data_IF_513153973010
#
_entry.id   IF_513153973010
#
_cell.length_a   1.000
_cell.length_b   1.000
_cell.length_c   1.000
_cell.angle_alpha   90.00
_cell.angle_beta   90.00
_cell.angle_gamma   90.00
#
_symmetry.space_group_name_H-M   'P 1'
#
loop_
_entity.id
_entity.type
_entity.pdbx_description
1 polymer ?
#
# COMPACT_ATOMS: atom_id res chain seq x y z
N UNK A 1 -33.51 4.04 0.45
CA UNK A 1 -33.87 2.81 -0.31
C UNK A 1 -31.99 2.98 -1.11
N UNK A 2 -31.07 2.61 -0.61
CA UNK A 2 -29.54 2.88 -1.11
C UNK A 2 -28.57 2.32 -0.67
N UNK A 3 -29.16 1.42 0.08
CA UNK A 3 -28.27 0.04 1.41
C UNK A 3 -27.86 -1.52 0.19
N UNK A 4 -28.63 -1.40 -0.84
CA UNK A 4 -28.93 -2.90 -1.41
C UNK A 4 -28.04 -3.21 -2.33
N UNK A 5 -27.13 -2.27 -3.13
CA UNK A 5 -26.64 -2.51 -3.98
C UNK A 5 -24.82 -2.51 -3.46
N UNK A 6 -24.99 -3.47 -2.58
CA UNK A 6 -23.94 -4.25 -1.97
C UNK A 6 -23.30 -4.99 -2.82
N UNK A 7 -21.94 -4.70 -3.20
CA UNK A 7 -21.12 -4.68 -4.62
C UNK A 7 -20.22 -6.22 -3.99
N UNK A 8 -21.02 -7.25 -3.49
CA UNK A 8 -20.71 -8.44 -3.29
C UNK A 8 -19.66 -9.37 -3.74
N UNK A 9 -18.54 -9.03 -3.54
CA UNK A 9 -17.02 -9.66 -4.54
C UNK A 9 -17.26 -11.12 -3.79
N UNK A 10 -17.77 -11.80 -2.93
CA UNK A 10 -17.24 -12.41 -2.39
C UNK A 10 -17.69 -13.97 -2.86
N UNK A 11 -17.28 -15.34 -2.83
CA UNK A 11 -18.14 -15.93 -3.53
C UNK A 11 -18.89 -17.04 -2.78
N UNK A 12 -20.35 -17.24 -3.76
CA UNK A 12 -21.28 -17.87 -3.42
C UNK A 12 -20.83 -19.47 -3.22
N UNK A 13 -21.36 -20.39 -2.36
CA UNK A 13 -21.07 -21.75 -2.16
C UNK A 13 -21.60 -22.53 -3.44
N UNK A 14 -22.27 -22.14 -4.01
CA UNK A 14 -23.00 -22.84 -4.89
C UNK A 14 -22.41 -22.39 -6.31
N UNK A 15 -21.23 -21.33 -6.31
CA UNK A 15 -20.91 -20.53 -8.01
C UNK A 15 -19.70 -21.48 -7.91
N UNK A 16 -19.74 -21.43 -9.30
CA UNK A 16 -18.35 -21.78 -10.25
C UNK A 16 -17.38 -20.78 -9.97
N UNK A 17 -16.07 -20.93 -10.52
CA UNK A 17 -15.41 -20.12 -10.28
C UNK A 17 -15.35 -18.96 -11.36
N UNK A 18 -15.89 -19.44 -12.58
CA UNK A 18 -15.91 -19.15 -13.67
C UNK A 18 -17.26 -18.15 -13.99
N UNK A 19 -18.19 -18.90 -13.53
CA UNK A 19 -19.48 -18.08 -12.78
C UNK A 19 -19.19 -16.66 -11.59
N UNK A 20 -18.25 -16.66 -10.98
CA UNK A 20 -17.96 -15.66 -10.10
C UNK A 20 -17.10 -14.77 -10.69
N UNK A 21 -16.16 -15.13 -11.19
CA UNK A 21 -15.26 -14.16 -11.89
C UNK A 21 -16.02 -13.62 -12.75
N UNK A 22 -16.65 -14.09 -13.67
CA UNK A 22 -17.71 -13.38 -14.68
C UNK A 22 -18.90 -12.55 -14.46
N UNK A 23 -19.42 -12.89 -12.61
CA UNK A 23 -20.04 -11.67 -12.26
C UNK A 23 -19.11 -10.58 -11.74
N UNK A 24 -18.15 -10.99 -11.39
CA UNK A 24 -16.79 -9.76 -10.44
C UNK A 24 -17.07 -9.02 -11.78
N UNK A 25 -16.43 -9.32 -12.98
CA UNK A 25 -15.91 -8.98 -14.91
C UNK A 25 -16.97 -7.88 -14.87
N UNK A 26 -17.87 -8.13 -14.78
CA UNK A 26 -19.42 -7.75 -15.12
C UNK A 26 -20.04 -6.49 -14.67
N UNK A 27 -19.90 -6.58 -13.31
CA UNK A 27 -19.52 -5.78 -12.41
C UNK A 27 -19.03 -4.33 -12.26
N UNK A 28 -17.44 -4.75 -12.51
CA UNK A 28 -16.24 -3.93 -12.57
C UNK A 28 -16.65 -3.43 -13.86
N UNK A 29 -16.74 -3.63 -15.06
CA UNK A 29 -17.13 -3.10 -16.63
C UNK A 29 -18.20 -1.77 -16.26
N UNK A 30 -19.28 -1.94 -15.27
CA UNK A 30 -20.41 -1.41 -15.15
C UNK A 30 -19.83 -0.06 -14.33
N UNK A 31 -19.23 -0.31 -13.34
CA UNK A 31 -18.64 0.83 -12.66
C UNK A 31 -17.33 1.56 -13.04
N UNK A 32 -16.46 0.65 -14.28
CA UNK A 32 -15.72 1.43 -15.36
C UNK A 32 -16.56 2.47 -16.01
N UNK A 33 -17.56 2.06 -16.53
CA UNK A 33 -18.15 3.11 -17.66
C UNK A 33 -18.67 4.31 -16.45
N UNK A 34 -19.27 3.93 -15.90
CA UNK A 34 -19.88 5.27 -14.75
C UNK A 34 -18.61 5.91 -14.24
N UNK A 35 -17.70 5.88 -14.04
CA UNK A 35 -16.11 6.14 -13.75
C UNK A 35 -15.62 7.28 -15.34
N UNK A 36 -15.84 6.26 -16.36
CA UNK A 36 -15.20 6.95 -17.71
C UNK A 36 -15.96 7.78 -18.05
N UNK A 37 -17.36 8.39 -17.61
CA UNK A 37 -17.92 9.29 -18.09
C UNK A 37 -17.93 10.47 -17.13
N UNK A 38 -17.80 10.20 -15.54
CA UNK A 38 -17.50 11.12 -14.72
C UNK A 38 -16.61 11.72 -13.97
N UNK A 39 -15.36 10.78 -14.06
CA UNK A 39 -14.06 10.83 -13.03
C UNK A 39 -13.18 11.84 -14.07
N UNK A 40 -12.29 12.56 -13.32
CA UNK A 40 -10.88 12.99 -14.15
C UNK A 40 -9.82 11.74 -13.66
N UNK A 41 -8.79 11.99 -14.94
CA UNK A 41 -8.05 10.93 -14.37
C UNK A 41 -7.00 11.28 -13.54
N UNK A 42 -7.02 12.05 -12.66
CA UNK A 42 -6.18 12.02 -11.30
C UNK A 42 -7.15 10.94 -10.13
N UNK A 43 -8.20 10.52 -10.48
CA UNK A 43 -8.87 9.63 -9.55
C UNK A 43 -8.17 8.48 -9.22
N UNK A 44 -7.91 8.12 -7.64
CA UNK A 44 -7.35 6.81 -7.52
C UNK A 44 -8.71 6.19 -6.66
N UNK A 45 -8.84 4.79 -7.43
CA UNK A 45 -9.26 3.46 -7.57
C UNK A 45 -8.56 2.42 -5.83
N UNK A 46 -8.79 1.98 -5.10
CA UNK A 46 -8.49 0.92 -4.21
C UNK A 46 -9.55 0.26 -4.00
N UNK A 47 -8.97 -1.46 -4.45
CA UNK A 47 -9.73 -2.16 -3.66
C UNK A 47 -9.10 -2.74 -2.91
N UNK A 48 -10.19 -3.00 -1.87
CA UNK A 48 -9.60 -3.57 -0.42
C UNK A 48 -10.89 -4.63 0.24
N UNK A 49 -11.86 -4.79 -0.91
CA UNK A 49 -13.01 -6.03 -1.05
C UNK A 49 -12.32 -7.46 -0.58
N UNK A 50 -12.95 -8.11 0.03
CA UNK A 50 -12.72 -9.78 0.09
C UNK A 50 -13.45 -10.05 -1.29
N UNK A 51 -12.42 -10.86 -1.87
CA UNK A 51 -12.60 -11.81 -3.38
C UNK A 51 -11.33 -11.65 -4.00
N UNK A 52 -11.55 -11.74 -5.33
CA UNK A 52 -10.36 -11.85 -7.00
C UNK A 52 -9.84 -10.29 -6.59
N UNK A 53 -9.40 -9.75 -5.98
CA UNK A 53 -8.79 -8.14 -5.83
C UNK A 53 -7.92 -7.75 -7.07
N UNK A 54 -7.04 -8.80 -6.96
CA UNK A 54 -5.93 -8.97 -8.52
C UNK A 54 -6.56 -8.93 -9.72
N UNK A 55 -7.66 -10.06 -10.02
CA UNK A 55 -8.46 -9.75 -11.29
C UNK A 55 -9.55 -8.40 -11.05
N UNK A 56 -9.93 -8.40 -9.95
CA UNK A 56 -11.35 -7.04 -10.32
C UNK A 56 -9.98 -5.62 -10.79
N UNK A 57 -9.07 -5.42 -9.95
CA UNK A 57 -8.20 -4.37 -10.22
C UNK A 57 -7.72 -4.54 -12.28
N UNK A 58 -7.94 -5.93 -12.66
CA UNK A 58 -6.93 -6.37 -13.97
C UNK A 58 -7.90 -5.97 -14.34
N UNK A 59 -9.88 -6.12 -14.46
CA UNK A 59 -10.78 -5.80 -15.08
C UNK A 59 -11.17 -4.56 -15.30
N UNK A 60 -10.33 -3.68 -13.99
CA UNK A 60 -10.68 -2.14 -13.98
C UNK A 60 -10.21 -1.50 -14.54
N UNK A 61 -8.27 -1.51 -14.86
CA UNK A 61 -7.60 -1.17 -16.07
C UNK A 61 -7.75 -1.68 -17.30
N UNK A 62 -8.92 -2.40 -17.87
CA UNK A 62 -9.00 -2.92 -19.19
C UNK A 62 -10.12 -1.87 -19.38
N UNK A 63 -11.37 -1.80 -18.61
CA UNK A 63 -12.37 -1.44 -19.17
C UNK A 63 -12.11 0.23 -18.42
N UNK A 64 -11.55 0.40 -18.37
CA UNK A 64 -11.59 1.96 -17.19
C UNK A 64 -10.07 2.75 -18.04
N UNK A 65 -10.70 3.27 -19.18
CA UNK A 65 -10.25 4.23 -20.04
C UNK A 65 -9.58 5.25 -19.37
N UNK A 66 -10.11 6.19 -18.97
CA UNK A 66 -9.83 7.85 -18.24
C UNK A 66 -8.94 7.94 -17.15
N UNK A 67 -8.85 6.14 -16.73
CA UNK A 67 -8.01 6.68 -15.47
C UNK A 67 -5.74 6.22 -15.79
N UNK A 68 -5.22 6.60 -15.03
CA UNK A 68 -3.93 6.15 -15.27
C UNK A 68 -3.79 4.91 -14.39
N UNK A 69 -3.16 4.00 -15.07
CA UNK A 69 -3.15 2.30 -14.61
C UNK A 69 -1.89 2.14 -13.10
N UNK A 70 -1.57 3.09 -13.20
CA UNK A 70 -0.97 3.26 -11.59
C UNK A 70 -1.87 4.03 -10.64
N UNK A 71 -3.07 4.16 -10.51
CA UNK A 71 -3.83 5.08 -9.83
C UNK A 71 -5.13 3.75 -9.62
N UNK A 72 -5.25 2.53 -9.75
CA UNK A 72 -5.60 1.49 -9.96
C UNK A 72 -4.58 0.44 -8.82
N UNK A 73 -5.26 0.40 -7.50
CA UNK A 73 -4.49 -0.30 -6.88
C UNK A 73 -5.37 -1.41 -6.18
N UNK A 74 -4.66 -2.53 -5.91
CA UNK A 74 -5.37 -3.65 -4.97
C UNK A 74 -4.47 -4.23 -3.43
N UNK A 75 -5.37 -3.55 -2.71
CA UNK A 75 -4.67 -3.67 -1.29
C UNK A 75 -4.38 -5.22 -0.63
N UNK A 76 -3.37 -5.48 -0.32
CA UNK A 76 -3.51 -6.86 -0.15
C UNK A 76 -2.37 -7.26 1.24
N UNK A 77 -2.74 -5.67 2.21
CA UNK A 77 -1.93 -5.81 3.28
C UNK A 77 -2.72 -6.64 4.68
N UNK A 78 -4.04 -7.12 4.33
CA UNK A 78 -4.94 -8.08 5.13
C UNK A 78 -4.16 -9.33 5.33
N UNK A 79 -3.44 -9.81 4.13
CA UNK A 79 -3.22 -10.77 4.30
C UNK A 79 -1.45 -11.27 4.78
N UNK A 80 -1.33 -10.40 4.85
CA UNK A 80 0.17 -9.88 5.59
C UNK A 80 0.07 -10.20 7.07
N UNK A 81 -1.16 -9.14 7.08
CA UNK A 81 -1.47 -8.60 8.45
C UNK A 81 -1.72 -9.62 9.29
N UNK A 82 -2.61 -11.20 8.37
CA UNK A 82 -2.53 -12.20 8.85
C UNK A 82 -1.55 -12.91 9.95
N UNK A 83 -0.07 -12.85 9.33
CA UNK A 83 0.85 -13.81 9.72
C UNK A 83 1.23 -13.60 11.16
N UNK A 84 1.20 -11.48 11.36
CA UNK A 84 2.19 -10.93 12.23
C UNK A 84 1.71 -11.80 13.39
N UNK A 85 0.69 -12.13 14.28
CA UNK A 85 0.80 -12.66 15.72
C UNK A 85 1.32 -13.78 15.62
N UNK A 86 2.02 -14.73 14.49
CA UNK A 86 2.83 -16.23 14.59
C UNK A 86 3.98 -15.63 14.54
N UNK A 87 4.70 -14.73 13.61
CA UNK A 87 5.91 -13.91 13.88
C UNK A 87 6.13 -13.56 15.17
N UNK A 88 5.33 -12.45 15.90
CA UNK A 88 5.64 -12.18 17.13
C UNK A 88 5.86 -13.06 17.91
N UNK A 89 5.16 -14.22 17.87
CA UNK A 89 5.25 -15.42 18.58
C UNK A 89 6.45 -16.18 18.59
N UNK A 90 6.94 -16.55 17.45
CA UNK A 90 8.19 -17.05 17.18
C UNK A 90 9.44 -16.44 17.38
N UNK A 91 9.55 -15.19 17.60
CA UNK A 91 10.62 -14.09 17.36
C UNK A 91 10.50 -13.51 18.39
N UNK A 92 9.78 -13.30 19.48
CA UNK A 92 9.32 -12.30 20.86
C UNK A 92 9.02 -11.26 20.90
N UNK A 93 9.43 -10.52 18.77
CA UNK A 93 9.01 -8.97 18.80
C UNK A 93 7.67 -8.43 19.02
N UNK A 94 7.51 -7.87 19.99
CA UNK A 94 5.81 -7.33 20.11
C UNK A 94 5.07 -7.12 18.57
N UNK A 95 3.94 -7.62 18.33
CA UNK A 95 3.34 -7.09 17.25
C UNK A 95 3.87 -5.54 16.89
N UNK A 96 3.44 -4.57 17.29
CA UNK A 96 3.28 -3.73 16.74
C UNK A 96 4.70 -2.61 16.47
N UNK A 97 5.71 -3.48 16.76
CA UNK A 97 7.04 -3.63 16.17
C UNK A 97 7.22 -4.33 14.95
N UNK A 98 6.23 -4.71 14.52
CA UNK A 98 6.32 -5.98 13.42
C UNK A 98 5.93 -5.49 12.34
N UNK A 99 6.26 -4.85 11.16
CA UNK A 99 5.79 -4.19 9.98
C UNK A 99 4.68 -5.71 9.27
N UNK A 100 3.82 -5.06 8.41
CA UNK A 100 3.55 -6.59 7.74
C UNK A 100 4.13 -6.81 7.03
N UNK A 101 4.28 -8.11 6.90
CA UNK A 101 5.29 -8.87 5.04
C UNK A 101 4.86 -8.45 4.36
N UNK A 102 5.61 -8.30 3.19
CA UNK A 102 5.13 -8.13 1.66
C UNK A 102 4.44 -9.52 0.95
N UNK A 103 3.26 -8.83 0.18
CA UNK A 103 2.57 -10.05 0.08
C UNK A 103 2.52 -10.19 -2.19
N UNK A 104 3.18 -11.26 -2.23
CA UNK A 104 3.43 -11.35 -3.74
C UNK A 104 2.70 -12.30 -4.78
N UNK A 105 2.75 -12.37 -6.18
CA UNK A 105 1.68 -12.46 -6.47
C UNK A 105 0.44 -12.29 -6.66
N UNK A 106 -0.57 -13.17 -7.58
CA UNK A 106 -1.77 -12.66 -7.62
C UNK A 106 -2.92 -13.28 -6.62
N UNK A 107 -3.62 -12.37 -5.68
CA UNK A 107 -4.11 -12.39 -4.58
C UNK A 107 -5.52 -12.59 -4.85
N UNK A 108 -6.47 -13.78 -4.10
CA UNK A 108 -7.25 -14.69 -4.71
C UNK A 108 -7.53 -15.81 -5.55
N UNK A 109 -5.68 -16.39 -6.02
CA UNK A 109 -5.31 -17.24 -6.32
C UNK A 109 -4.20 -18.18 -6.43
N UNK A 110 -3.60 -17.56 -6.78
CA UNK A 110 -1.54 -17.47 -6.69
C UNK A 110 -0.72 -16.27 -5.39
N UNK A 111 -1.38 -16.15 -4.03
CA UNK A 111 -0.32 -15.04 -3.38
C UNK A 111 0.59 -16.21 -2.74
N UNK A 112 1.64 -15.29 -2.34
CA UNK A 112 2.72 -15.95 -1.29
C UNK A 112 3.19 -14.76 -0.82
N UNK A 113 2.90 -15.17 0.73
CA UNK A 113 3.53 -13.87 1.72
C UNK A 113 4.79 -14.46 2.65
N UNK A 114 5.90 -13.39 2.09
CA UNK A 114 7.07 -13.30 2.47
C UNK A 114 7.36 -12.92 3.69
N UNK A 115 7.51 -13.96 4.56
CA UNK A 115 7.88 -13.85 6.54
C UNK A 115 9.32 -13.54 6.40
N UNK A 116 9.79 -13.85 5.59
CA UNK A 116 11.32 -13.38 5.29
C UNK A 116 12.22 -12.09 5.52
N UNK A 117 11.15 -11.00 4.57
CA UNK A 117 11.18 -9.38 4.09
C UNK A 117 10.47 -8.59 5.14
N UNK A 118 10.20 -9.16 6.17
CA UNK A 118 9.37 -8.56 7.12
C UNK A 118 10.41 -7.43 8.06
N UNK A 119 9.74 -6.38 8.21
CA UNK A 119 10.85 -5.10 8.34
C UNK A 119 10.19 -5.24 10.21
N UNK A 120 11.36 -4.88 11.13
CA UNK A 120 11.79 -4.71 12.67
C UNK A 120 11.90 -3.43 12.72
N UNK A 121 10.60 -2.70 13.78
CA UNK A 121 10.96 -1.48 14.06
C UNK A 121 12.12 -1.77 15.26
N UNK A 122 13.43 -1.54 15.56
CA UNK A 122 14.17 -1.31 16.81
C UNK A 122 14.85 0.21 17.03
N UNK A 123 14.85 -0.16 18.48
CA UNK A 123 15.62 0.89 19.03
C UNK A 123 16.99 0.87 19.00
N UNK A 124 17.95 1.89 18.53
CA UNK A 124 19.06 1.74 17.96
C UNK A 124 19.85 2.61 19.35
N UNK A 125 20.51 1.80 19.76
CA UNK A 125 21.89 2.90 20.47
C UNK A 125 22.17 3.51 19.70
N UNK A 126 22.77 4.94 19.94
CA UNK A 126 23.72 5.89 19.31
C UNK A 126 24.68 5.32 20.32
N UNK A 127 25.80 5.21 20.24
CA UNK A 127 26.94 5.15 21.65
C UNK A 127 27.53 6.09 21.57
N UNK A 128 27.69 7.43 20.47
CA UNK A 128 28.22 8.38 20.92
C UNK A 128 26.83 9.79 20.24
N UNK A 129 25.90 10.57 20.74
CA UNK A 129 25.73 11.19 20.06
C UNK A 129 26.53 12.76 20.41
N UNK A 130 27.57 13.21 21.15
CA UNK A 130 28.84 13.64 20.46
C UNK A 130 29.43 13.70 19.65
N UNK A 131 29.95 12.63 19.00
CA UNK A 131 30.51 12.44 17.91
C UNK A 131 29.98 12.87 16.40
N UNK A 132 28.66 12.92 16.36
CA UNK A 132 27.19 13.65 15.18
C UNK A 132 27.00 14.67 15.34
N UNK A 133 27.46 15.83 16.38
CA UNK A 133 27.31 17.10 16.69
C UNK A 133 28.72 17.90 15.71
N UNK A 134 28.79 17.55 14.48
CA UNK A 134 29.88 18.16 13.56
C UNK A 134 29.21 19.75 13.77
N UNK A 135 31.04 20.34 14.54
CA UNK A 135 30.65 21.78 15.34
C UNK A 135 30.64 22.61 13.83
N UNK A 136 29.28 23.13 14.21
CA UNK A 136 29.43 24.26 13.33
C UNK A 136 30.12 25.43 14.09
N UNK A 137 31.08 25.26 13.95
CA UNK A 137 31.73 26.76 13.87
C UNK A 137 31.88 27.14 12.27
N UNK A 138 31.00 27.96 12.49
CA UNK A 138 30.52 29.21 11.38
C UNK A 138 31.37 30.32 12.06
N UNK A 139 32.70 30.07 11.55
CA UNK A 139 33.49 31.34 11.95
C UNK A 139 33.00 32.61 11.39
N UNK A 140 32.97 33.23 12.70
CA UNK A 140 32.27 34.91 12.71
C UNK A 140 32.74 35.48 12.10
N UNK A 141 32.28 36.80 10.56
CA UNK A 141 33.49 37.32 10.09
C UNK A 141 34.39 38.20 11.03
N UNK A 142 35.27 38.34 10.70
CA UNK A 142 36.23 38.71 11.45
C UNK A 142 36.36 40.43 10.79
N UNK A 143 35.47 41.38 11.46
CA UNK A 143 35.64 43.19 11.27
C UNK A 143 37.17 42.89 10.54
N UNK A 144 37.11 43.34 9.81
CA UNK A 144 38.00 44.15 8.45
C UNK A 144 38.30 45.64 8.99
N UNK A 145 38.82 46.17 10.17
CA UNK A 145 38.77 47.69 10.49
C UNK A 145 39.96 48.38 9.37
N UNK A 146 39.22 48.96 8.74
CA UNK A 146 39.91 50.05 7.89
C UNK A 146 40.60 50.97 8.75
N UNK A 147 41.61 51.30 8.80
CA UNK A 147 42.39 52.19 9.54
C UNK A 147 42.94 53.03 8.39
N UNK A 148 42.68 54.30 7.44
CA UNK A 148 42.82 55.36 6.91
C UNK A 148 43.83 56.18 8.24
N UNK A 149 44.69 56.32 7.85
CA UNK A 149 45.43 57.28 7.85
C UNK A 149 47.21 57.58 7.70
N UNK A 150 47.79 57.58 6.22
CA UNK A 150 48.54 58.30 6.02
C UNK A 150 47.90 59.09 4.15
#
# INVERSE_FOLDING_TARGET
MLQHLFLRFHRNQTETRDMWTKRCSTRINAMAGIININAKRALRVIFCNEGPICFMATCMMEYCTVLIPSNIVALTADRGLSVISAVSEKTGVPVPKIGSPPVWGFVGCNEYVDESSIIFKAHILKPYKSACTTSTVMLSPRSFSKNTDQ
#
